data_IF_282862799353
#
_entry.id   IF_282862799353
#
_cell.length_a   1.000
_cell.length_b   1.000
_cell.length_c   1.000
_cell.angle_alpha   90.00
_cell.angle_beta   90.00
_cell.angle_gamma   90.00
#
_symmetry.space_group_name_H-M   'P 1'
#
loop_
_entity.id
_entity.type
_entity.pdbx_description
1 polymer ?
#
# COMPACT_ATOMS: atom_id res chain seq x y z
N UNK A 1 -13.88 22.46 -4.25
CA UNK A 1 -12.62 20.94 -4.51
C UNK A 1 -14.25 20.42 -4.42
N UNK A 2 -14.32 19.19 -5.52
CA UNK A 2 -15.10 18.32 -5.71
C UNK A 2 -15.32 16.81 -5.13
N UNK A 3 -15.64 16.60 -4.48
CA UNK A 3 -15.77 15.25 -3.45
C UNK A 3 -15.18 14.16 -4.18
N UNK A 4 -15.61 13.58 -6.13
CA UNK A 4 -15.82 12.71 -6.28
C UNK A 4 -14.26 12.71 -7.53
N UNK A 5 -13.96 13.91 -7.17
CA UNK A 5 -12.32 14.02 -8.40
C UNK A 5 -11.46 13.64 -6.90
N UNK A 6 -11.58 14.26 -5.44
CA UNK A 6 -10.90 13.43 -4.26
C UNK A 6 -10.64 11.84 -4.21
N UNK A 7 -12.02 11.61 -4.16
CA UNK A 7 -11.90 9.75 -4.16
C UNK A 7 -11.59 9.70 -5.09
N UNK A 8 -11.14 9.54 -6.43
CA UNK A 8 -10.42 8.88 -7.79
C UNK A 8 -9.44 9.04 -7.86
N UNK A 9 -9.02 10.39 -7.08
CA UNK A 9 -7.20 10.58 -7.26
C UNK A 9 -6.44 9.93 -5.60
N UNK A 10 -7.45 9.69 -4.57
CA UNK A 10 -6.56 9.32 -2.99
C UNK A 10 -7.50 8.04 -2.62
N UNK A 11 -8.30 7.63 -3.12
CA UNK A 11 -8.94 6.81 -2.64
C UNK A 11 -8.51 5.51 -2.67
N UNK A 12 -7.92 4.93 -3.64
CA UNK A 12 -6.89 4.02 -3.63
C UNK A 12 -5.48 3.99 -2.80
N UNK A 13 -4.98 5.01 -2.23
CA UNK A 13 -3.84 5.14 -1.87
C UNK A 13 -4.64 5.23 0.06
N UNK A 14 -5.74 5.82 0.12
CA UNK A 14 -6.64 5.71 1.52
C UNK A 14 -6.83 4.21 1.94
N UNK A 15 -7.21 3.71 1.00
CA UNK A 15 -7.47 2.12 0.94
C UNK A 15 -5.95 1.33 1.17
N UNK A 16 -4.87 1.82 0.81
CA UNK A 16 -3.68 1.30 1.12
C UNK A 16 -3.22 0.99 2.13
N UNK A 17 -3.36 2.10 2.39
CA UNK A 17 -2.63 2.85 4.28
C UNK A 17 -3.54 1.89 4.96
N UNK A 18 -4.83 2.14 4.98
CA UNK A 18 -5.77 1.38 6.03
C UNK A 18 -5.63 -0.13 5.97
N UNK A 19 -5.39 -0.90 4.71
CA UNK A 19 -4.94 -2.66 4.54
C UNK A 19 -3.56 -2.58 4.87
N UNK A 20 -2.57 -2.14 4.54
CA UNK A 20 -1.45 -2.52 5.12
C UNK A 20 -0.88 -2.06 6.56
N UNK A 21 -2.02 -1.00 7.75
CA UNK A 21 -1.88 -0.81 8.48
C UNK A 21 -2.89 -1.90 9.67
N UNK A 22 -4.02 -2.25 9.45
CA UNK A 22 -4.90 -3.13 9.82
C UNK A 22 -5.33 -4.77 9.16
N UNK A 23 -5.02 -5.82 9.99
CA UNK A 23 -5.10 -7.33 9.69
C UNK A 23 -6.61 -7.63 8.76
N UNK A 24 -7.18 -7.36 9.69
CA UNK A 24 -9.01 -7.24 9.57
C UNK A 24 -9.28 -6.33 7.95
N UNK A 25 -9.77 -6.87 6.92
CA UNK A 25 -10.43 -6.41 6.09
C UNK A 25 -11.12 -5.50 6.13
N UNK A 26 -12.39 -5.93 7.02
CA UNK A 26 -13.78 -5.37 6.95
C UNK A 26 -13.31 -4.06 8.02
N UNK A 27 -12.28 -4.22 8.90
CA UNK A 27 -12.45 -3.51 9.99
C UNK A 27 -11.10 -1.88 9.05
N UNK A 28 -9.79 -2.81 8.51
CA UNK A 28 -9.60 -1.67 7.18
C UNK A 28 -10.49 -0.95 6.32
N UNK A 29 -11.46 -1.37 6.05
CA UNK A 29 -12.65 -0.26 5.06
C UNK A 29 -13.27 0.40 5.51
N UNK A 30 -13.56 -0.13 7.05
CA UNK A 30 -14.32 0.89 7.88
C UNK A 30 -13.41 1.99 8.12
N UNK A 31 -12.38 1.60 8.85
CA UNK A 31 -11.51 2.71 8.68
C UNK A 31 -10.89 3.54 7.65
N UNK A 32 -11.09 3.30 6.30
CA UNK A 32 -11.03 3.83 4.99
C UNK A 32 -11.96 4.38 4.74
N UNK A 33 -13.35 4.20 4.82
CA UNK A 33 -14.75 5.15 4.82
C UNK A 33 -14.80 6.30 6.07
N UNK A 34 -14.27 5.66 7.02
CA UNK A 34 -14.12 6.95 8.24
C UNK A 34 -12.86 8.09 8.00
N UNK A 35 -12.29 7.65 7.37
CA UNK A 35 -11.09 8.71 7.01
C UNK A 35 -11.90 9.57 5.75
N UNK A 36 -12.77 9.01 5.38
CA UNK A 36 -13.02 10.26 3.67
C UNK A 36 -14.08 10.71 4.34
N UNK A 37 -15.12 10.12 5.67
CA UNK A 37 -16.11 11.01 6.19
C UNK A 37 -15.12 12.04 6.93
N UNK A 38 -14.31 12.16 7.83
CA UNK A 38 -13.39 13.13 8.43
C UNK A 38 -12.75 14.19 7.09
N UNK A 39 -12.39 13.70 6.18
CA UNK A 39 -11.74 14.37 5.00
C UNK A 39 -13.09 15.08 4.61
N UNK A 40 -14.26 14.87 4.10
CA UNK A 40 -14.95 15.69 3.86
C UNK A 40 -16.18 16.54 4.66
N UNK A 41 -15.90 16.17 6.17
CA UNK A 41 -16.65 16.76 7.30
C UNK A 41 -15.42 18.04 7.25
N UNK A 42 -14.25 18.33 6.99
CA UNK A 42 -13.43 18.92 7.17
C UNK A 42 -12.68 19.30 6.21
N UNK A 43 -13.46 19.67 4.75
CA UNK A 43 -13.07 20.40 3.66
C UNK A 43 -12.99 22.02 3.66
N UNK A 44 -14.16 22.46 4.50
CA UNK A 44 -14.44 23.89 4.44
C UNK A 44 -13.19 24.48 4.96
N UNK A 45 -12.20 23.73 6.52
CA UNK A 45 -11.52 24.04 6.93
C UNK A 45 -9.90 24.28 6.23
N UNK A 46 -9.85 23.57 5.55
CA UNK A 46 -8.63 23.57 4.11
C UNK A 46 -8.07 24.85 3.38
N UNK A 47 -7.21 25.44 4.00
CA UNK A 47 -6.89 26.72 4.10
C UNK A 47 -5.64 26.84 3.14
N UNK A 48 -5.20 25.85 2.40
CA UNK A 48 -4.19 25.65 1.58
C UNK A 48 -2.65 25.68 2.36
N UNK A 49 -2.57 25.95 3.76
CA UNK A 49 -0.88 26.06 4.02
C UNK A 49 -0.31 24.57 4.00
N UNK A 50 -0.43 24.20 3.73
CA UNK A 50 0.21 22.50 3.07
C UNK A 50 -0.52 21.92 1.50
N UNK A 51 0.70 21.24 0.87
CA UNK A 51 -0.80 20.56 0.15
C UNK A 51 -1.35 19.81 0.30
N UNK A 52 -2.20 19.48 -0.51
CA UNK A 52 -3.80 18.67 -0.69
C UNK A 52 -3.40 17.36 0.03
N UNK A 53 -2.23 16.70 -0.45
CA UNK A 53 -2.20 15.32 0.06
C UNK A 53 -1.54 15.21 1.04
N UNK A 54 -0.48 16.05 1.24
CA UNK A 54 -0.18 16.18 2.77
C UNK A 54 -1.11 16.68 3.72
N UNK A 55 -2.01 16.84 3.50
CA UNK A 55 -3.10 17.48 4.14
C UNK A 55 -4.27 16.01 4.61
N UNK A 56 -4.45 15.69 3.05
CA UNK A 56 -5.34 14.06 3.15
C UNK A 56 -4.74 13.35 4.25
N UNK A 57 -3.35 13.14 4.05
CA UNK A 57 -2.66 12.11 4.81
C UNK A 57 -2.28 12.11 5.70
N UNK A 58 -2.24 13.43 6.80
CA UNK A 58 -2.91 14.12 7.98
C UNK A 58 -3.94 13.68 8.70
N UNK A 59 -4.82 13.88 7.83
CA UNK A 59 -6.27 13.31 8.16
C UNK A 59 -5.85 11.59 8.31
N UNK A 60 -5.91 11.10 7.24
CA UNK A 60 -5.65 9.44 7.06
C UNK A 60 -4.66 8.84 8.40
N UNK A 61 -3.34 9.19 8.89
CA UNK A 61 -2.85 9.35 9.65
C UNK A 61 -3.90 8.75 10.99
N UNK A 62 -4.14 9.67 11.41
CA UNK A 62 -5.19 10.39 12.87
C UNK A 62 -6.02 9.38 13.01
N UNK A 63 -6.86 8.60 12.01
CA UNK A 63 -8.22 7.94 11.92
C UNK A 63 -7.74 6.62 11.65
N UNK A 64 -6.63 6.25 10.54
CA UNK A 64 -6.53 4.75 10.53
C UNK A 64 -5.27 4.62 12.03
N UNK A 65 -4.32 5.02 12.71
CA UNK A 65 -3.65 4.92 13.69
C UNK A 65 -4.33 4.44 15.03
N UNK A 66 -5.78 5.35 14.82
CA UNK A 66 -6.76 5.25 16.27
C UNK A 66 -7.28 3.54 15.96
N UNK A 67 -7.73 3.34 14.63
CA UNK A 67 -8.39 2.10 14.72
C UNK A 67 -6.91 0.56 14.34
N UNK A 68 -5.84 0.97 14.19
CA UNK A 68 -4.55 0.48 14.17
C UNK A 68 -4.25 0.53 15.75
N UNK A 69 -4.85 0.57 16.91
CA UNK A 69 -3.87 0.67 17.78
C UNK A 69 -3.89 -0.47 18.97
N UNK A 70 -4.79 -1.34 18.35
CA UNK A 70 -4.42 -2.89 18.89
C UNK A 70 -3.71 -3.90 18.39
N UNK A 71 -3.39 -3.62 17.22
CA UNK A 71 -2.42 -4.31 16.36
C UNK A 71 -1.52 -4.89 16.96
N UNK A 72 -1.57 -5.60 17.02
CA UNK A 72 -0.19 -6.64 17.54
C UNK A 72 0.98 -6.37 16.90
N UNK A 73 2.53 -6.21 17.20
CA UNK A 73 4.15 -6.06 16.37
C UNK A 73 4.10 -7.89 16.67
N UNK A 74 4.22 -8.33 15.39
CA UNK A 74 4.44 -9.77 15.09
C UNK A 74 5.81 -9.84 15.67
N UNK A 75 5.65 -10.43 16.44
CA UNK A 75 7.13 -10.86 17.20
C UNK A 75 7.66 -12.42 16.70
N UNK A 76 9.09 -12.91 16.70
CA UNK A 76 9.73 -13.90 16.45
C UNK A 76 9.05 -15.46 17.07
N UNK A 77 8.07 -14.90 18.27
CA UNK A 77 7.14 -16.56 18.42
C UNK A 77 6.01 -16.34 17.94
N UNK A 78 5.54 -15.16 17.49
CA UNK A 78 4.28 -15.60 16.60
C UNK A 78 4.90 -16.21 15.17
N UNK A 79 6.19 -15.67 14.59
CA UNK A 79 6.86 -16.17 12.96
C UNK A 79 7.03 -17.68 13.45
N UNK A 80 8.06 -18.07 15.21
CA UNK A 80 7.79 -19.35 15.13
C UNK A 80 6.44 -20.55 15.37
N UNK A 81 5.19 -19.88 15.92
CA UNK A 81 3.55 -20.45 15.67
C UNK A 81 3.70 -20.32 14.61
N UNK A 82 3.75 -19.42 13.38
CA UNK A 82 3.29 -19.56 12.39
C UNK A 82 4.07 -20.68 11.12
N UNK A 83 5.53 -20.93 11.41
CA UNK A 83 6.39 -22.06 11.29
C UNK A 83 5.42 -23.47 11.66
N UNK A 84 4.71 -23.60 12.80
CA UNK A 84 4.48 -24.68 13.10
C UNK A 84 3.25 -24.96 12.48
N UNK A 85 2.35 -24.07 11.98
CA UNK A 85 0.99 -24.52 11.27
C UNK A 85 1.56 -25.64 10.08
N UNK A 86 0.47 -26.35 9.54
CA UNK A 86 0.46 -26.70 8.07
C UNK A 86 0.50 -25.97 7.09
N UNK A 87 1.16 -26.34 6.13
CA UNK A 87 1.49 -25.89 4.39
C UNK A 87 -0.07 -25.27 3.60
N UNK A 88 0.18 -24.16 3.52
CA UNK A 88 -1.16 -23.91 3.17
C UNK A 88 -1.11 -24.09 1.46
N UNK A 89 -2.07 -25.22 0.96
CA UNK A 89 -1.91 -25.59 -0.16
C UNK A 89 -2.46 -25.03 -1.73
N UNK A 90 -2.15 -24.62 -2.55
CA UNK A 90 -3.51 -24.38 -3.57
C UNK A 90 -4.48 -25.98 -4.37
N UNK A 91 -6.02 -25.28 -3.94
CA UNK A 91 -6.73 -26.38 -4.89
C UNK A 91 -7.50 -26.39 -5.49
N UNK A 92 -7.27 -24.76 -6.26
CA UNK A 92 -8.66 -24.17 -7.23
C UNK A 92 -8.22 -24.38 -8.52
N UNK A 93 -9.02 -24.05 -9.91
CA UNK A 93 -8.66 -24.34 -10.89
C UNK A 93 -7.39 -23.50 -11.58
N UNK A 94 -6.77 -23.80 -12.46
CA UNK A 94 -5.76 -23.11 -13.32
C UNK A 94 -6.19 -21.24 -13.10
N UNK A 95 -7.57 -20.95 -13.37
CA UNK A 95 -8.41 -19.84 -13.99
C UNK A 95 -8.01 -19.39 -12.68
N UNK A 96 -8.39 -19.61 -11.69
CA UNK A 96 -8.23 -18.95 -10.13
C UNK A 96 -6.49 -18.87 -9.11
N UNK A 97 -5.83 -19.50 -9.98
CA UNK A 97 -4.48 -19.53 -9.62
C UNK A 97 -3.50 -18.07 -9.27
N UNK A 98 -4.02 -17.37 -10.49
CA UNK A 98 -3.52 -15.96 -10.62
C UNK A 98 -4.23 -15.17 -9.28
N UNK A 99 -5.48 -14.91 -9.27
CA UNK A 99 -5.95 -14.56 -7.87
C UNK A 99 -5.39 -14.67 -6.25
N UNK A 100 -5.32 -16.22 -6.15
CA UNK A 100 -4.85 -16.91 -5.17
C UNK A 100 -3.47 -16.38 -4.53
N UNK A 101 -2.72 -16.36 -5.74
CA UNK A 101 -1.41 -16.21 -5.57
C UNK A 101 -0.96 -14.51 -5.48
N UNK A 102 -1.69 -13.59 -5.95
CA UNK A 102 -2.31 -11.97 -5.43
C UNK A 102 -2.41 -11.67 -4.39
N UNK A 103 -3.97 -12.57 -4.00
CA UNK A 103 -4.54 -12.35 -2.24
C UNK A 103 -3.09 -13.25 -1.51
N UNK A 104 -2.78 -14.05 -1.48
CA UNK A 104 -1.53 -14.46 -0.61
C UNK A 104 -0.21 -13.59 -0.99
N UNK A 105 0.02 -13.30 -1.95
CA UNK A 105 1.35 -12.13 -1.74
C UNK A 105 1.04 -10.83 -0.84
N UNK A 106 -0.23 -10.13 -1.30
CA UNK A 106 -0.71 -9.28 -0.96
C UNK A 106 -1.01 -9.58 0.68
N UNK A 107 -1.44 -10.51 1.47
CA UNK A 107 -1.77 -11.14 3.07
C UNK A 107 0.07 -11.15 3.01
N UNK A 108 0.49 -11.79 2.28
CA UNK A 108 2.26 -12.22 3.12
C UNK A 108 2.78 -10.31 3.25
N UNK A 109 2.72 -10.05 2.20
CA UNK A 109 3.33 -8.35 2.23
C UNK A 109 2.61 -7.14 3.83
N UNK A 110 1.32 -7.68 3.55
CA UNK A 110 0.69 -6.98 5.48
C UNK A 110 0.96 -7.33 6.31
N UNK A 111 1.30 -9.05 6.37
CA UNK A 111 1.72 -9.66 7.42
C UNK A 111 3.15 -9.14 7.98
N UNK A 112 3.82 -9.07 6.82
CA UNK A 112 5.38 -8.18 7.03
C UNK A 112 5.07 -6.88 7.67
N UNK A 113 4.33 -5.94 7.27
CA UNK A 113 4.50 -4.45 7.86
C UNK A 113 3.68 -4.86 9.16
N UNK A 114 3.58 -5.73 9.72
CA UNK A 114 3.14 -6.19 10.77
C UNK A 114 4.33 -6.31 11.88
N UNK A 115 5.65 -6.52 11.06
CA UNK A 115 6.85 -6.62 12.19
C UNK A 115 7.30 -5.67 12.33
N UNK A 116 6.94 -4.39 12.30
CA UNK A 116 6.94 -2.96 12.43
C UNK A 116 5.78 -2.68 13.57
N UNK A 117 6.11 -1.35 14.65
CA UNK A 117 4.99 -0.80 15.34
C UNK A 117 4.55 0.32 14.51
N UNK A 118 3.43 0.43 15.08
CA UNK A 118 2.67 1.48 13.75
C UNK A 118 3.02 2.73 13.41
N UNK A 119 3.83 3.45 13.95
CA UNK A 119 4.78 3.98 13.67
C UNK A 119 6.03 3.63 12.69
N UNK A 120 6.32 3.14 12.74
CA UNK A 120 7.37 2.66 11.92
C UNK A 120 6.78 1.92 10.24
N UNK A 121 5.69 1.36 11.19
CA UNK A 121 4.86 0.72 9.56
C UNK A 121 4.29 1.88 8.39
N UNK A 122 3.50 2.88 9.48
CA UNK A 122 3.43 3.95 8.41
C UNK A 122 4.12 4.59 7.95
N UNK A 123 5.20 5.09 8.59
CA UNK A 123 6.31 5.58 7.35
C UNK A 123 7.14 4.88 6.78
N UNK A 124 6.97 3.82 6.78
CA UNK A 124 7.48 2.52 5.77
C UNK A 124 6.37 2.67 4.43
N UNK A 125 5.24 2.59 4.63
CA UNK A 125 3.89 2.51 4.01
C UNK A 125 3.95 4.01 2.78
N UNK A 126 4.24 4.98 3.50
CA UNK A 126 4.17 6.30 2.91
C UNK A 126 5.27 6.22 2.24
N UNK A 127 6.45 5.51 2.27
CA UNK A 127 7.50 5.76 1.94
C UNK A 127 7.59 5.12 0.39
N UNK A 128 7.16 4.36 0.85
CA UNK A 128 7.45 2.60 0.18
C UNK A 128 6.39 2.47 -0.66
N UNK A 129 5.16 2.61 -0.49
CA UNK A 129 3.78 2.08 -1.06
C UNK A 129 3.08 3.56 -1.94
N UNK A 130 3.09 4.64 -0.95
CA UNK A 130 3.27 5.89 -1.67
C UNK A 130 4.03 6.87 -2.01
N UNK A 131 5.67 6.77 -2.17
CA UNK A 131 6.24 6.85 -2.74
C UNK A 131 6.74 8.93 -2.42
N UNK A 132 5.96 9.03 -0.90
CA UNK A 132 6.31 10.16 -0.23
C UNK A 132 7.97 10.76 -0.17
N UNK A 133 8.13 11.98 -0.42
CA UNK A 133 9.36 12.99 0.13
C UNK A 133 9.55 12.44 1.52
N UNK A 134 10.63 12.51 1.80
CA UNK A 134 10.56 12.69 3.93
C UNK A 134 10.36 13.53 4.34
N UNK A 135 10.49 14.76 3.63
CA UNK A 135 9.78 16.57 4.12
C UNK A 135 8.53 15.83 4.22
N UNK A 136 7.45 15.69 3.41
CA UNK A 136 6.07 15.45 3.38
C UNK A 136 5.64 14.39 4.87
N UNK A 137 6.33 13.78 4.81
CA UNK A 137 6.34 12.40 5.75
C UNK A 137 6.70 13.20 7.21
N UNK A 138 7.55 13.76 7.48
CA UNK A 138 8.09 14.41 8.21
C UNK A 138 7.20 15.46 9.05
N UNK A 139 6.35 16.27 7.97
CA UNK A 139 4.96 16.97 8.02
C UNK A 139 3.88 16.71 8.48
N UNK A 140 3.46 14.72 7.97
CA UNK A 140 2.37 14.65 7.92
C UNK A 140 2.78 13.53 9.54
N UNK A 141 4.03 12.95 9.99
CA UNK A 141 4.17 12.60 11.25
C UNK A 141 4.28 13.44 12.63
N UNK A 142 4.67 14.61 12.00
CA UNK A 142 5.17 15.77 13.28
C UNK A 142 6.12 15.20 13.68
N UNK A 143 7.68 14.81 13.11
CA UNK A 143 8.83 14.30 13.36
C UNK A 143 9.68 14.84 12.88
N UNK A 144 10.67 14.89 13.41
CA UNK A 144 12.60 15.66 12.69
C UNK A 144 12.51 14.81 11.44
N UNK A 145 12.83 15.64 9.96
CA UNK A 145 12.72 14.45 8.51
C UNK A 145 14.03 13.48 9.36
N UNK A 146 15.29 13.93 9.78
CA UNK A 146 16.28 13.00 10.50
C UNK A 146 15.66 11.69 11.24
N UNK A 147 14.70 11.94 12.11
CA UNK A 147 14.29 10.76 13.14
C UNK A 147 13.31 10.34 11.74
N UNK A 148 12.48 9.89 10.95
CA UNK A 148 11.74 9.97 9.60
C UNK A 148 13.00 8.61 9.06
N UNK A 149 13.89 9.14 8.67
CA UNK A 149 15.08 8.62 7.72
C UNK A 149 15.53 7.82 8.51
N UNK A 150 15.78 7.54 9.84
CA UNK A 150 16.34 6.38 10.51
C UNK A 150 15.25 5.79 11.09
N UNK A 151 14.16 5.84 11.38
CA UNK A 151 12.96 4.44 10.97
C UNK A 151 12.62 4.12 9.96
N UNK A 152 12.53 5.03 8.94
CA UNK A 152 12.62 4.44 7.60
C UNK A 152 13.70 3.15 7.08
N UNK A 153 14.78 3.58 7.42
CA UNK A 153 16.18 2.82 6.91
C UNK A 153 15.90 1.71 8.09
N UNK A 154 15.82 1.51 9.71
CA UNK A 154 15.90 0.59 10.38
C UNK A 154 14.55 -0.10 9.60
N UNK A 155 13.65 0.43 9.24
CA UNK A 155 12.00 -0.35 8.51
C UNK A 155 12.60 -1.31 7.64
N UNK A 156 13.34 -0.95 6.47
CA UNK A 156 13.56 -1.36 5.38
C UNK A 156 14.54 -2.73 5.66
N UNK A 157 15.92 -2.22 6.60
CA UNK A 157 16.83 -3.21 7.20
C UNK A 157 16.06 -4.45 7.88
N UNK A 158 14.64 -4.16 8.81
CA UNK A 158 13.90 -5.13 9.44
C UNK A 158 13.41 -5.74 8.24
N UNK A 159 12.44 -5.28 7.32
CA UNK A 159 11.76 -6.06 6.13
C UNK A 159 12.76 -7.43 5.03
N UNK A 160 13.67 -6.30 4.89
CA UNK A 160 14.88 -6.76 3.90
C UNK A 160 15.71 -8.37 5.08
N UNK A 161 15.81 -8.56 6.18
CA UNK A 161 16.27 -9.24 6.96
C UNK A 161 15.00 -10.22 6.56
N UNK A 162 14.19 -10.29 7.25
CA UNK A 162 12.99 -11.44 6.78
C UNK A 162 12.72 -11.76 5.36
N UNK A 163 12.97 -11.25 4.20
CA UNK A 163 12.97 -11.33 2.79
C UNK A 163 14.11 -12.26 2.45
N UNK A 164 15.40 -11.98 3.14
CA UNK A 164 17.10 -12.63 2.64
C UNK A 164 16.54 -14.14 3.56
N UNK A 165 16.01 -14.04 4.85
CA UNK A 165 16.25 -14.96 5.50
C UNK A 165 15.37 -16.15 5.55
N UNK A 166 14.26 -15.47 5.47
CA UNK A 166 12.21 -16.21 5.70
C UNK A 166 12.14 -16.53 4.43
N UNK A 167 11.93 -16.24 3.37
CA UNK A 167 10.94 -15.60 2.55
C UNK A 167 11.22 -16.62 1.41
N UNK A 168 10.80 -17.75 1.10
CA UNK A 168 11.26 -18.86 0.34
C UNK A 168 11.26 -18.03 -1.64
N UNK A 169 10.44 -17.09 -1.94
CA UNK A 169 10.35 -16.13 -2.99
C UNK A 169 11.92 -15.56 -3.40
N UNK A 170 12.80 -14.93 -2.22
CA UNK A 170 13.61 -14.63 -2.77
C UNK A 170 14.87 -15.29 -2.09
N UNK A 171 14.73 -15.97 -1.12
CA UNK A 171 16.03 -17.11 -0.80
C UNK A 171 15.40 -18.45 -1.06
N UNK A 172 16.05 -19.39 -1.71
CA UNK A 172 15.27 -20.46 -2.10
C UNK A 172 15.71 -21.59 -0.70
N UNK A 173 16.74 -21.07 0.05
CA UNK A 173 16.83 -22.00 1.67
C UNK A 173 15.66 -21.67 2.81
N UNK A 174 15.19 -20.25 2.31
CA UNK A 174 13.96 -19.74 3.27
C UNK A 174 12.80 -20.67 3.54
N UNK A 175 12.67 -20.55 5.25
CA UNK A 175 11.76 -21.50 5.64
C UNK A 175 10.43 -21.20 5.70
N UNK A 176 9.73 -20.03 4.95
CA UNK A 176 8.22 -19.85 5.29
C UNK A 176 7.43 -21.02 4.50
N UNK A 177 6.47 -21.55 5.42
CA UNK A 177 5.09 -22.24 4.82
C UNK A 177 4.25 -21.94 4.00
N UNK A 178 4.03 -21.06 3.44
CA UNK A 178 3.07 -20.02 2.39
C UNK A 178 3.22 -20.93 1.25
N UNK A 179 3.86 -21.78 1.20
CA UNK A 179 3.93 -22.60 -0.43
C UNK A 179 3.98 -21.73 -1.57
N UNK A 180 3.62 -20.32 -1.72
CA UNK A 180 3.79 -20.04 -2.63
C UNK A 180 4.34 -20.39 -4.13
N UNK A 181 5.54 -20.11 -3.48
CA UNK A 181 6.83 -20.10 -4.43
C UNK A 181 6.61 -21.39 -5.71
N UNK A 182 6.17 -22.51 -5.67
CA UNK A 182 5.15 -23.47 -6.80
C UNK A 182 4.29 -22.72 -7.43
N UNK A 183 4.01 -21.70 -7.04
CA UNK A 183 2.55 -21.15 -7.85
C UNK A 183 2.81 -19.88 -8.50
N UNK A 184 3.71 -19.52 -7.60
CA UNK A 184 4.76 -18.19 -8.51
C UNK A 184 5.35 -18.13 -9.74
N UNK A 185 6.12 -19.70 -9.37
CA UNK A 185 7.10 -20.08 -10.63
C UNK A 185 6.33 -20.92 -11.79
N UNK A 186 4.86 -20.78 -11.41
CA UNK A 186 3.90 -21.39 -12.82
C UNK A 186 3.68 -20.03 -13.25
N UNK A 187 3.98 -18.70 -13.21
CA UNK A 187 3.56 -17.27 -13.34
C UNK A 187 4.77 -17.30 -14.74
N UNK A 188 4.61 -16.63 -15.58
CA UNK A 188 5.74 -15.95 -16.54
C UNK A 188 6.26 -14.47 -16.09
N UNK A 189 6.56 -14.61 -14.99
CA UNK A 189 6.81 -13.16 -14.71
C UNK A 189 7.61 -12.16 -15.16
N UNK A 190 8.34 -12.56 -16.71
CA UNK A 190 9.04 -12.10 -17.47
C UNK A 190 7.69 -11.06 -18.38
N UNK A 191 7.08 -12.07 -18.88
CA UNK A 191 5.82 -11.57 -19.47
C UNK A 191 5.16 -10.69 -18.97
N UNK A 192 4.52 -10.72 -17.65
CA UNK A 192 3.80 -9.72 -16.83
C UNK A 192 5.00 -8.67 -16.30
N UNK A 193 5.97 -8.64 -16.38
CA UNK A 193 6.03 -7.29 -16.11
C UNK A 193 6.91 -7.08 -17.59
N UNK A 194 7.21 -7.42 -18.76
CA UNK A 194 6.80 -6.79 -19.69
C UNK A 194 5.75 -6.31 -20.52
N UNK A 195 4.37 -7.05 -19.66
CA UNK A 195 3.26 -6.01 -20.18
C UNK A 195 2.71 -4.96 -19.27
N UNK A 196 3.38 -4.80 -17.85
CA UNK A 196 3.14 -4.04 -16.90
C UNK A 196 4.11 -2.55 -17.48
N UNK A 197 4.98 -2.81 -18.31
CA UNK A 197 6.03 -1.70 -18.47
C UNK A 197 5.53 -1.49 -19.87
N UNK A 198 5.25 -1.92 -20.64
CA UNK A 198 4.20 -2.01 -22.08
C UNK A 198 2.84 -0.92 -21.64
N UNK A 199 2.20 -1.45 -20.28
CA UNK A 199 0.98 -0.60 -20.28
C UNK A 199 1.67 1.12 -19.13
N UNK A 200 2.48 0.65 -18.47
CA UNK A 200 3.44 2.13 -18.12
C UNK A 200 3.89 3.13 -19.11
N UNK A 201 4.23 2.54 -19.97
CA UNK A 201 5.09 3.59 -21.06
C UNK A 201 4.24 3.69 -22.13
N UNK A 202 2.66 3.62 -22.26
CA UNK A 202 1.67 3.61 -22.78
C UNK A 202 0.86 5.28 -21.94
N UNK A 203 0.77 4.76 -20.18
CA UNK A 203 -0.12 5.77 -19.74
C UNK A 203 0.99 7.12 -19.78
N UNK A 204 1.82 6.86 -19.67
CA UNK A 204 3.08 8.25 -19.60
C UNK A 204 3.34 8.87 -21.01
N UNK A 205 2.72 7.92 -22.11
CA UNK A 205 2.43 8.40 -23.77
C UNK A 205 0.74 9.42 -23.68
N UNK A 206 0.42 8.58 -23.00
CA UNK A 206 -1.15 9.17 -22.94
C UNK A 206 -1.35 10.86 -22.15
N UNK A 207 -0.29 10.75 -20.63
CA UNK A 207 -0.19 11.64 -19.40
C UNK A 207 0.83 13.19 -20.41
N UNK A 208 1.62 12.56 -21.77
CA UNK A 208 2.38 13.25 -22.23
C UNK A 208 1.41 14.25 -22.88
N UNK A 209 0.65 13.81 -24.50
CA UNK A 209 -0.06 13.87 -24.99
C UNK A 209 -1.31 14.29 -24.24
N UNK A 210 -1.92 14.54 -22.93
CA UNK A 210 -2.96 15.29 -22.32
C UNK A 210 -2.05 16.59 -22.05
N UNK A 211 -1.04 16.68 -22.14
CA UNK A 211 -0.34 18.08 -21.73
C UNK A 211 0.02 19.06 -23.04
N UNK A 212 0.28 18.12 -24.16
CA UNK A 212 0.23 19.12 -25.23
C UNK A 212 -1.24 18.93 -26.13
N UNK A 213 -1.85 18.62 -25.95
CA UNK A 213 -3.45 18.12 -26.89
C UNK A 213 -4.46 18.22 -25.23
N UNK A 214 -4.70 19.50 -24.84
CA UNK A 214 -5.99 19.72 -23.86
C UNK A 214 -6.61 18.96 -24.71
N UNK A 215 -7.55 18.12 -23.41
CA UNK A 215 -8.89 17.14 -23.78
C UNK A 215 -9.99 18.16 -24.47
N UNK A 216 -10.08 17.90 -25.65
CA UNK A 216 -11.23 18.94 -26.42
C UNK A 216 -12.48 18.07 -26.38
N UNK A 217 -13.22 18.88 -25.52
CA UNK A 217 -14.68 18.20 -25.48
C UNK A 217 -15.50 18.18 -26.90
N UNK A 218 -14.95 17.57 -27.59
CA UNK A 218 -15.94 17.35 -28.58
C UNK A 218 -17.20 17.50 -28.51
N UNK A 219 -18.04 17.11 -27.63
CA UNK A 219 -19.55 16.94 -27.04
C UNK A 219 -19.79 18.40 -26.95
N UNK A 220 -18.80 19.18 -26.39
CA UNK A 220 -19.45 20.56 -25.96
C UNK A 220 -20.39 21.29 -27.54
N UNK A 221 -19.46 21.30 -29.00
CA UNK A 221 -19.89 21.17 -30.39
C UNK A 221 -21.02 20.56 -30.82
N UNK A 222 -21.64 20.02 -30.18
CA UNK A 222 -22.87 19.36 -30.26
C UNK A 222 -24.03 19.30 -29.22
N UNK A 223 -24.07 20.47 -28.48
CA UNK A 223 -24.63 20.83 -27.78
C UNK A 223 -25.57 22.49 -27.67
N UNK A 224 -24.84 22.67 -29.23
CA UNK A 224 -25.49 24.17 -29.88
C UNK A 224 -26.36 23.93 -30.64
#
# INVERSE_FOLDING_TARGET
MDRKNLVEQYGRMVATIAHRMIQNKEIAKEAAQEVWYEIFKSLSSFNGNSELSTWIYTIAKRTILRYAQNEKVVTLLNLEQFRGLEEIEYSGSDEDRKEWVKERCDWCLTALNHCLNNDARLIFIFKENIGLSYKQISSIMEMSVENVRQISSRSITKISHFMNDTCPLYNPVGTCKCRICKQVYCIDLEKEYSTVLKMIRLADLYHKFEKDLPRKNYWEKFLD
#
